data_IF_412947307874
#
_entry.id   IF_412947307874
#
_cell.length_a   1.000
_cell.length_b   1.000
_cell.length_c   1.000
_cell.angle_alpha   90.00
_cell.angle_beta   90.00
_cell.angle_gamma   90.00
#
_symmetry.space_group_name_H-M   'P 1'
#
loop_
_entity.id
_entity.type
_entity.pdbx_description
1 polymer ?
#
# COMPACT_ATOMS: atom_id res chain seq x y z
N UNK A 1 43.03 -6.72 -8.90
CA UNK A 1 43.09 -8.09 -8.05
C UNK A 1 41.35 -8.50 -8.07
N UNK A 2 40.93 -8.87 -8.85
CA UNK A 2 39.47 -9.38 -8.88
C UNK A 2 39.50 -11.11 -8.84
N UNK A 3 38.99 -11.61 -7.58
CA UNK A 3 39.33 -13.02 -7.66
C UNK A 3 37.77 -13.80 -8.74
N UNK A 4 38.48 -14.77 -9.10
CA UNK A 4 37.61 -15.52 -10.16
C UNK A 4 37.24 -16.44 -9.53
N UNK A 5 36.30 -16.97 -9.48
CA UNK A 5 35.20 -18.21 -8.74
C UNK A 5 33.95 -18.25 -8.45
N UNK A 6 33.26 -16.97 -8.72
CA UNK A 6 31.90 -17.08 -8.46
C UNK A 6 31.11 -17.61 -9.29
N UNK A 7 30.67 -19.77 -9.41
CA UNK A 7 29.76 -20.44 -10.41
C UNK A 7 28.36 -19.10 -10.49
N UNK A 8 28.34 -18.67 -11.39
CA UNK A 8 27.09 -17.71 -11.73
C UNK A 8 25.74 -18.86 -11.85
N UNK A 9 25.21 -19.33 -10.59
CA UNK A 9 24.20 -19.56 -10.37
C UNK A 9 23.46 -18.24 -10.73
N UNK A 10 22.00 -18.41 -11.89
CA UNK A 10 20.69 -17.67 -11.90
C UNK A 10 20.66 -16.49 -10.73
N UNK A 11 20.57 -17.08 -9.35
CA UNK A 11 20.35 -16.66 -8.34
C UNK A 11 21.61 -15.04 -7.93
N UNK A 12 22.89 -15.23 -8.32
CA UNK A 12 24.04 -14.71 -8.49
C UNK A 12 23.21 -12.99 -9.25
N UNK A 13 23.41 -13.82 -10.30
CA UNK A 13 22.73 -12.37 -11.63
C UNK A 13 21.68 -11.51 -11.08
N UNK A 14 20.45 -12.31 -10.36
CA UNK A 14 19.40 -11.20 -9.44
C UNK A 14 19.78 -10.68 -8.40
N UNK A 15 20.92 -10.92 -7.87
CA UNK A 15 21.52 -10.76 -6.69
C UNK A 15 22.52 -9.38 -7.03
N UNK A 16 23.39 -9.40 -8.79
CA UNK A 16 23.54 -8.40 -8.57
C UNK A 16 22.98 -7.36 -9.52
N UNK A 17 21.94 -7.70 -10.09
CA UNK A 17 21.27 -6.48 -10.28
C UNK A 17 20.40 -5.69 -9.48
N UNK A 18 19.67 -6.32 -8.18
CA UNK A 18 19.38 -5.97 -7.23
C UNK A 18 20.55 -4.88 -6.04
N UNK A 19 21.67 -5.09 -6.30
CA UNK A 19 23.11 -4.27 -5.48
C UNK A 19 23.00 -2.87 -6.76
N UNK A 20 22.83 -2.75 -8.62
CA UNK A 20 23.10 -1.96 -8.73
C UNK A 20 22.37 -0.25 -8.74
N UNK A 21 21.20 -0.44 -7.65
CA UNK A 21 20.37 0.56 -7.90
C UNK A 21 19.46 1.24 -6.99
N UNK A 22 19.51 -0.29 -5.81
CA UNK A 22 18.34 -0.10 -4.87
C UNK A 22 18.82 0.33 -3.35
N UNK A 23 18.40 1.13 -2.72
CA UNK A 23 19.37 2.08 -1.75
C UNK A 23 18.97 1.15 -0.49
N UNK A 24 18.16 0.34 -0.38
CA UNK A 24 18.11 -0.37 0.67
C UNK A 24 17.14 -1.89 1.22
N UNK A 25 18.12 -2.71 1.44
CA UNK A 25 18.51 -4.00 1.14
C UNK A 25 18.00 -5.20 2.70
N UNK A 26 17.00 -5.62 2.74
CA UNK A 26 16.75 -6.67 4.24
C UNK A 26 16.30 -8.04 4.03
N UNK A 27 17.10 -8.54 4.34
CA UNK A 27 16.72 -10.54 4.87
C UNK A 27 15.70 -10.60 5.42
N UNK A 28 14.42 -11.38 4.94
CA UNK A 28 13.01 -11.60 5.37
C UNK A 28 12.98 -12.80 5.10
N UNK A 29 12.22 -13.33 6.11
CA UNK A 29 11.18 -14.73 6.18
C UNK A 29 9.99 -14.77 6.15
N UNK A 30 9.56 -14.64 4.96
CA UNK A 30 8.40 -15.08 4.10
C UNK A 30 7.69 -15.79 4.42
N UNK A 31 6.35 -15.19 5.60
CA UNK A 31 5.23 -16.26 6.34
C UNK A 31 4.56 -17.21 5.27
N UNK A 32 3.95 -18.25 5.79
CA UNK A 32 2.91 -18.97 4.82
C UNK A 32 1.04 -18.57 5.30
N UNK A 33 1.40 -17.42 4.73
CA UNK A 33 0.09 -16.51 4.73
C UNK A 33 -0.35 -15.61 3.81
N UNK A 34 -1.60 -15.37 3.26
CA UNK A 34 -1.94 -14.27 2.47
C UNK A 34 -1.38 -14.61 1.08
N UNK A 35 -0.63 -14.03 0.63
CA UNK A 35 -0.35 -13.81 -1.10
C UNK A 35 1.48 -14.33 -0.76
N UNK A 36 1.89 -14.67 0.23
CA UNK A 36 2.96 -15.83 0.48
C UNK A 36 2.13 -17.48 0.20
N UNK A 37 1.50 -17.71 0.40
CA UNK A 37 0.97 -18.98 -0.16
C UNK A 37 0.24 -19.51 -0.91
N UNK A 38 -0.77 -18.04 -1.49
CA UNK A 38 -1.43 -17.98 -2.59
C UNK A 38 -0.39 -18.18 -3.98
N UNK A 39 0.79 -17.36 -3.84
CA UNK A 39 1.53 -16.99 -5.08
C UNK A 39 2.89 -17.67 -4.81
N UNK A 40 3.31 -18.44 -3.88
CA UNK A 40 4.35 -19.30 -3.66
C UNK A 40 5.52 -18.45 -3.20
N UNK A 41 5.32 -17.09 -2.29
CA UNK A 41 6.02 -16.74 -1.95
C UNK A 41 6.54 -16.97 -0.62
N UNK A 42 7.38 -17.98 -0.53
CA UNK A 42 7.64 -18.58 1.18
C UNK A 42 9.17 -19.25 1.31
N UNK A 43 9.57 -18.48 2.80
CA UNK A 43 10.42 -18.66 3.31
C UNK A 43 11.78 -17.38 2.86
N UNK A 44 12.78 -17.77 2.80
CA UNK A 44 14.21 -16.62 2.97
C UNK A 44 13.81 -16.13 1.27
N UNK A 45 13.57 -14.57 1.46
CA UNK A 45 13.94 -13.54 0.53
C UNK A 45 14.67 -12.54 1.06
N UNK A 46 15.23 -11.58 -0.21
CA UNK A 46 15.93 -10.10 0.03
C UNK A 46 14.71 -9.00 -0.71
N UNK A 47 14.84 -8.87 0.34
CA UNK A 47 13.41 -7.79 0.47
C UNK A 47 14.47 -6.17 -0.57
N UNK A 48 14.43 -5.82 -1.91
CA UNK A 48 15.12 -4.35 -2.28
C UNK A 48 14.10 -3.85 -2.56
N UNK A 49 14.39 -2.51 -1.89
CA UNK A 49 13.49 -0.95 -2.00
C UNK A 49 14.45 0.09 -3.00
N UNK A 50 13.73 0.16 -4.55
CA UNK A 50 14.16 1.43 -4.91
C UNK A 50 12.87 2.48 -5.10
N UNK A 51 13.13 3.75 -6.05
CA UNK A 51 12.13 5.04 -5.38
C UNK A 51 10.99 4.21 -6.12
N UNK A 52 10.69 3.50 -7.07
CA UNK A 52 9.17 3.41 -7.38
C UNK A 52 8.85 1.56 -7.52
N UNK A 53 9.88 0.44 -6.44
CA UNK A 53 9.36 -0.72 -6.63
C UNK A 53 9.83 -1.10 -5.89
N UNK A 54 9.22 -2.09 -5.08
CA UNK A 54 9.56 -2.96 -4.19
C UNK A 54 10.03 -4.44 -4.73
N UNK A 55 10.96 -4.69 -4.29
CA UNK A 55 11.11 -6.43 -5.07
C UNK A 55 11.80 -7.41 -3.70
N UNK A 56 11.13 -8.67 -4.46
CA UNK A 56 11.68 -9.81 -3.23
C UNK A 56 12.05 -10.37 -4.30
N UNK A 57 13.19 -11.27 -3.85
CA UNK A 57 14.42 -12.31 -4.51
C UNK A 57 14.25 -13.11 -3.63
N UNK A 58 14.03 -14.60 -4.47
CA UNK A 58 14.63 -15.16 -3.43
C UNK A 58 15.66 -15.85 -3.17
N UNK A 59 15.91 -16.17 -2.16
CA UNK A 59 17.51 -16.78 -1.18
C UNK A 59 17.22 -18.25 -1.58
N UNK A 60 18.61 -18.73 -1.78
CA UNK A 60 18.48 -20.48 -1.35
C UNK A 60 17.56 -21.30 -2.61
N UNK A 61 17.01 -22.50 -2.31
CA UNK A 61 16.51 -23.85 -3.49
C UNK A 61 15.34 -23.09 -3.71
N UNK A 62 14.92 -23.73 -5.14
CA UNK A 62 13.97 -23.67 -5.84
C UNK A 62 12.84 -24.07 -5.21
N UNK A 63 12.88 -24.72 -4.46
CA UNK A 63 11.92 -25.67 -3.94
C UNK A 63 11.32 -25.37 -2.47
N UNK A 64 9.98 -25.19 -1.85
CA UNK A 64 10.55 -25.68 -0.69
C UNK A 64 10.84 -27.06 0.05
N UNK A 65 10.90 -27.33 1.14
CA UNK A 65 10.75 -28.88 1.85
C UNK A 65 9.54 -29.45 1.29
N UNK A 66 8.22 -28.83 0.93
CA UNK A 66 7.14 -29.62 0.93
C UNK A 66 7.25 -29.69 -0.90
N UNK A 67 8.01 -29.65 -1.37
CA UNK A 67 8.32 -29.46 -3.01
C UNK A 67 7.44 -28.50 -3.57
N UNK A 68 6.88 -27.39 -3.20
CA UNK A 68 6.29 -26.06 -3.80
C UNK A 68 7.28 -25.59 -4.16
N UNK A 69 6.98 -24.89 -5.69
CA UNK A 69 7.38 -24.08 -6.11
C UNK A 69 7.34 -22.56 -6.01
N UNK A 70 8.62 -22.26 -5.75
CA UNK A 70 8.80 -21.07 -4.82
C UNK A 70 8.87 -19.89 -5.99
N UNK A 71 8.53 -18.30 -6.25
CA UNK A 71 8.48 -17.48 -7.16
C UNK A 71 10.21 -17.09 -6.80
N UNK A 72 10.55 -16.98 -7.91
CA UNK A 72 12.32 -16.53 -7.97
C UNK A 72 12.72 -14.81 -7.67
N UNK A 73 11.59 -13.64 -8.30
CA UNK A 73 11.61 -12.50 -8.06
C UNK A 73 9.76 -12.08 -8.02
N UNK A 74 9.73 -11.36 -7.24
CA UNK A 74 8.65 -10.51 -7.24
C UNK A 74 8.37 -9.18 -7.16
N UNK A 75 8.02 -8.60 -8.18
CA UNK A 75 8.41 -6.81 -8.04
C UNK A 75 6.68 -6.24 -7.35
N UNK A 76 6.91 -5.06 -6.67
CA UNK A 76 5.42 -4.36 -6.36
C UNK A 76 5.67 -2.98 -6.65
N UNK A 77 5.06 -2.24 -7.38
CA UNK A 77 5.01 -0.52 -7.24
C UNK A 77 5.00 -0.05 -5.56
N UNK A 78 5.36 0.83 -5.21
CA UNK A 78 5.03 1.28 -3.97
C UNK A 78 3.76 2.31 -3.78
N UNK A 79 3.41 2.60 -4.96
CA UNK A 79 1.83 2.99 -5.58
C UNK A 79 1.06 2.52 -5.14
N UNK A 80 1.16 0.82 -5.09
CA UNK A 80 0.28 -0.46 -5.10
C UNK A 80 -0.13 -0.74 -3.61
N UNK A 81 0.88 -0.06 -2.94
CA UNK A 81 0.78 -0.58 -1.29
C UNK A 81 -0.34 0.26 -0.97
N UNK A 82 -1.14 -0.38 -0.39
CA UNK A 82 -1.98 0.20 0.49
C UNK A 82 -2.25 -0.06 2.02
N UNK A 83 -1.34 -0.79 2.65
CA UNK A 83 -1.17 -0.56 3.85
C UNK A 83 -0.28 -1.16 4.02
N UNK A 84 1.00 -0.50 4.76
CA UNK A 84 2.05 -1.95 5.62
C UNK A 84 2.31 -1.43 6.98
N UNK A 85 3.09 -2.44 7.76
CA UNK A 85 3.20 -2.27 9.51
C UNK A 85 3.62 -3.43 9.80
N UNK A 86 4.33 -3.14 11.08
CA UNK A 86 5.28 -3.60 11.93
C UNK A 86 4.60 -4.12 13.14
N UNK A 87 4.93 -5.71 13.84
CA UNK A 87 4.32 -5.95 15.28
C UNK A 87 5.54 -6.90 15.53
N UNK A 88 6.34 -6.44 17.01
CA UNK A 88 7.53 -7.11 17.11
C UNK A 88 8.41 -7.32 16.02
N UNK A 89 8.96 -8.62 16.09
CA UNK A 89 9.98 -8.94 14.92
C UNK A 89 8.73 -9.12 13.29
N UNK A 90 7.39 -8.89 13.14
CA UNK A 90 6.80 -9.30 11.99
C UNK A 90 6.39 -7.97 11.24
N UNK A 91 7.11 -8.02 9.93
CA UNK A 91 6.20 -6.89 9.40
C UNK A 91 5.18 -7.26 8.28
N UNK A 92 3.94 -6.80 7.81
CA UNK A 92 3.37 -7.16 6.86
C UNK A 92 3.28 -5.78 5.63
N UNK A 93 2.57 -6.11 4.45
CA UNK A 93 2.61 -5.43 3.64
C UNK A 93 1.55 -5.47 2.69
N UNK A 94 0.30 -4.69 2.70
CA UNK A 94 -0.90 -4.89 1.75
C UNK A 94 -1.01 -4.85 0.50
N UNK A 95 -1.22 -5.15 -0.05
CA UNK A 95 -0.97 -4.74 -2.09
C UNK A 95 -2.41 -4.58 -2.23
N UNK A 96 -2.98 -3.48 -3.29
CA UNK A 96 -4.07 -3.56 -3.85
C UNK A 96 -4.01 -4.23 -5.48
N UNK A 97 -5.02 -4.66 -6.05
CA UNK A 97 -5.54 -5.31 -7.12
C UNK A 97 -4.81 -4.66 -8.22
N UNK A 98 -3.99 -3.40 -8.64
CA UNK A 98 -3.50 -3.26 -9.02
C UNK A 98 -1.85 -3.56 -9.15
N UNK A 99 -1.03 -4.37 -8.37
CA UNK A 99 -0.68 -5.21 -8.24
C UNK A 99 -0.36 -6.37 -9.09
N UNK A 100 0.94 -7.24 -9.58
CA UNK A 100 1.04 -8.14 -10.46
C UNK A 100 0.34 -9.56 -10.16
N UNK A 101 0.54 -9.96 -8.58
CA UNK A 101 0.00 -10.83 -7.84
C UNK A 101 -1.70 -10.61 -7.18
N UNK A 102 -2.20 -9.04 -7.63
CA UNK A 102 -3.45 -9.11 -7.52
C UNK A 102 -3.65 -8.63 -5.47
N UNK A 103 -4.87 -8.33 -5.35
CA UNK A 103 -5.06 -7.86 -3.91
C UNK A 103 -4.70 -8.99 -2.61
N UNK A 104 -3.72 -8.47 -1.99
CA UNK A 104 -3.72 -9.43 -0.64
C UNK A 104 -2.33 -8.85 0.32
N UNK A 105 -2.20 -9.57 1.00
CA UNK A 105 -1.52 -9.47 2.47
C UNK A 105 -0.07 -10.42 2.01
N UNK A 106 1.23 -9.51 2.61
CA UNK A 106 2.46 -10.28 2.82
C UNK A 106 2.78 -10.30 3.75
N UNK A 107 3.45 -11.48 4.74
CA UNK A 107 3.37 -11.26 5.87
C UNK A 107 5.17 -11.70 5.81
N UNK A 108 5.73 -10.88 6.89
CA UNK A 108 7.64 -11.38 6.86
C UNK A 108 8.27 -11.25 7.93
N UNK A 109 8.76 -11.75 8.80
CA UNK A 109 9.80 -12.18 9.64
C UNK A 109 10.70 -11.27 9.10
N UNK A 110 11.77 -10.98 10.47
CA UNK A 110 12.68 -10.32 10.98
C UNK A 110 13.49 -10.62 11.58
N UNK A 111 14.60 -10.20 11.79
CA UNK A 111 15.52 -10.41 12.96
C UNK A 111 14.92 -10.09 14.35
N UNK A 112 14.64 -8.74 14.25
CA UNK A 112 14.69 -7.82 15.53
C UNK A 112 13.41 -6.71 15.30
N UNK A 113 12.60 -6.76 16.24
CA UNK A 113 11.92 -5.34 16.01
C UNK A 113 12.47 -4.25 15.73
N UNK A 114 13.92 -3.63 15.87
CA UNK A 114 14.18 -2.51 15.71
C UNK A 114 14.12 -2.72 14.03
N UNK A 115 14.46 -3.68 13.36
CA UNK A 115 14.36 -4.22 11.95
C UNK A 115 13.34 -3.90 11.59
N UNK A 116 11.98 -4.32 12.22
CA UNK A 116 11.15 -4.51 11.23
C UNK A 116 10.42 -2.87 11.27
N UNK A 117 10.30 -2.05 12.47
CA UNK A 117 10.36 -1.13 12.56
C UNK A 117 11.27 -0.03 11.68
N UNK A 118 12.22 -0.02 11.23
CA UNK A 118 13.29 0.66 10.42
C UNK A 118 12.77 0.26 8.79
N UNK A 119 12.30 -0.79 8.20
CA UNK A 119 11.63 -1.24 7.38
C UNK A 119 10.48 -0.44 6.83
N UNK A 120 9.67 -0.45 7.99
CA UNK A 120 8.64 0.33 7.61
C UNK A 120 8.62 1.23 7.38
N UNK A 121 9.17 2.35 8.48
CA UNK A 121 9.98 3.65 8.11
C UNK A 121 10.34 3.74 7.21
N UNK A 122 10.96 3.48 6.38
CA UNK A 122 12.12 3.12 4.98
C UNK A 122 10.91 3.56 3.92
N UNK A 123 10.24 2.11 3.65
CA UNK A 123 8.96 2.14 3.00
C UNK A 123 8.09 2.96 2.89
N UNK A 124 7.55 4.04 4.42
CA UNK A 124 6.79 5.09 3.84
C UNK A 124 7.19 6.32 3.70
N UNK A 125 8.46 6.60 3.91
CA UNK A 125 9.69 7.66 3.67
C UNK A 125 9.74 7.58 2.12
N UNK A 126 9.66 5.93 1.38
CA UNK A 126 10.38 6.32 0.31
C UNK A 126 8.70 6.11 -0.90
N UNK A 127 7.96 5.99 -0.04
CA UNK A 127 6.44 6.12 -0.43
C UNK A 127 5.67 7.05 -0.84
N UNK A 128 5.89 8.02 0.46
CA UNK A 128 5.76 9.70 0.40
C UNK A 128 6.53 10.48 -0.32
N UNK A 129 7.40 10.44 -0.29
CA UNK A 129 8.46 11.29 -1.29
C UNK A 129 7.85 11.71 -2.45
N UNK A 130 7.04 11.03 -3.34
CA UNK A 130 6.48 11.13 -4.45
C UNK A 130 5.08 12.00 -4.36
N UNK A 131 4.13 11.57 -2.96
CA UNK A 131 2.85 12.39 -3.11
C UNK A 131 3.02 13.69 -2.84
N UNK A 132 4.37 14.41 -2.28
CA UNK A 132 4.48 15.86 -2.43
C UNK A 132 5.34 16.52 -3.54
N UNK A 133 5.22 15.44 -5.26
CA UNK A 133 5.59 15.72 -6.33
C UNK A 133 3.66 15.92 -7.09
N UNK A 134 2.99 15.28 -6.60
CA UNK A 134 1.81 15.15 -7.00
C UNK A 134 1.06 15.83 -6.08
N UNK A 135 0.87 17.47 -6.07
CA UNK A 135 0.68 18.16 -5.08
C UNK A 135 -0.36 17.86 -4.63
N UNK A 136 -1.26 18.30 -2.97
CA UNK A 136 -2.24 17.51 -2.76
C UNK A 136 -3.48 17.78 -3.12
N UNK A 137 -3.78 15.65 -3.96
CA UNK A 137 -4.85 15.71 -3.98
C UNK A 137 -5.73 16.06 -3.04
N UNK A 138 -6.59 17.00 -3.21
CA UNK A 138 -7.58 17.34 -2.18
C UNK A 138 -8.87 16.31 -2.84
N UNK A 139 -8.99 15.24 -1.93
CA UNK A 139 -10.24 14.56 -2.47
C UNK A 139 -10.93 15.28 -2.02
N UNK A 140 -12.03 16.03 -3.05
CA UNK A 140 -13.22 17.18 -3.05
C UNK A 140 -14.17 15.86 -2.52
N UNK A 141 -14.48 15.80 -1.37
CA UNK A 141 -15.92 15.34 -1.34
C UNK A 141 -16.86 16.08 -1.72
N UNK A 142 -17.54 15.10 -2.54
CA UNK A 142 -18.53 16.33 -3.71
C UNK A 142 -19.52 16.75 -2.47
N UNK A 143 -19.28 17.99 -2.47
CA UNK A 143 -20.09 19.15 -1.58
C UNK A 143 -21.60 19.35 -2.64
N UNK A 144 -22.75 18.47 -2.64
CA UNK A 144 -24.01 18.86 -3.35
C UNK A 144 -24.05 20.48 -2.96
N UNK A 145 -23.12 21.49 -3.91
CA UNK A 145 -23.93 22.78 -3.41
C UNK A 145 -24.49 22.67 -4.55
N UNK A 146 -25.82 23.12 -4.20
CA UNK A 146 -27.26 23.36 -4.81
C UNK A 146 -27.03 25.10 -5.00
N UNK A 147 -27.30 25.44 -6.12
CA UNK A 147 -27.45 27.24 -5.99
C UNK A 147 -28.01 27.90 -5.97
N UNK A 148 -27.89 29.05 -4.97
CA UNK A 148 -28.56 30.34 -5.54
C UNK A 148 -27.62 31.60 -4.55
N UNK A 149 -27.32 32.28 -5.76
CA UNK A 149 -26.84 33.81 -5.48
C UNK A 149 -27.81 34.45 -4.59
N UNK A 150 -27.63 35.41 -3.96
CA UNK A 150 -27.31 36.70 -2.63
C UNK A 150 -26.85 37.31 -1.62
N UNK A 151 -26.33 38.65 -2.02
CA UNK A 151 -25.45 38.86 -1.28
C UNK A 151 -26.55 39.96 0.12
N UNK A 152 -26.03 39.06 1.74
CA UNK A 152 -26.84 40.24 2.73
C UNK A 152 -26.60 41.24 2.34
N UNK A 153 -27.32 42.24 2.19
CA UNK A 153 -27.84 43.50 2.55
C UNK A 153 -29.14 43.92 3.93
N UNK A 154 -28.18 44.59 4.92
CA UNK A 154 -29.45 44.87 6.31
C UNK A 154 -30.56 45.54 6.17
N UNK A 155 -31.37 45.78 7.13
CA UNK A 155 -32.13 46.45 7.83
C UNK A 155 -33.56 46.78 6.85
N UNK A 156 -34.66 46.85 7.72
CA UNK A 156 -35.87 47.84 7.88
C UNK A 156 -36.86 47.29 6.96
N UNK A 157 -37.82 46.21 7.88
CA UNK A 157 -39.12 47.56 8.10
C UNK A 157 -40.51 46.93 7.42
N UNK A 158 -41.04 46.74 9.02
CA UNK A 158 -42.31 46.61 9.25
C UNK A 158 -43.68 45.76 8.26
N UNK A 159 -44.36 45.17 8.75
CA UNK A 159 -46.24 45.05 8.68
C UNK A 159 -46.45 44.48 7.38
N UNK A 160 -47.64 43.63 7.20
CA UNK A 160 -48.88 43.79 8.20
C UNK A 160 -49.46 42.49 7.45
N UNK A 161 -50.71 42.27 8.58
CA UNK A 161 -51.47 41.24 8.57
C UNK A 161 -52.41 41.01 7.63
N UNK A 162 -52.88 39.76 7.43
CA UNK A 162 -54.30 39.22 7.17
C UNK A 162 -54.51 37.61 7.06
N UNK A 163 -54.82 37.24 7.70
CA UNK A 163 -56.09 36.18 7.56
C UNK A 163 -55.45 34.59 6.31
N UNK A 164 -55.86 34.09 6.26
CA UNK A 164 -57.06 33.06 7.22
C UNK A 164 -56.55 31.52 6.99
N UNK A 165 -56.85 30.87 8.62
CA UNK A 165 -57.22 29.63 8.97
C UNK A 165 -56.50 28.38 8.80
N UNK A 166 -56.10 27.46 9.13
CA UNK A 166 -55.32 26.23 9.59
C UNK A 166 -56.38 25.28 9.60
N UNK A 167 -56.56 24.49 8.88
CA UNK A 167 -57.42 22.89 8.36
C UNK A 167 -56.47 22.06 8.03
N UNK A 168 -56.24 20.95 9.61
CA UNK A 168 -55.23 19.79 9.72
C UNK A 168 -56.40 18.73 9.26
N UNK A 169 -55.91 17.42 9.02
CA UNK A 169 -56.36 16.44 8.75
C UNK A 169 -56.37 15.58 7.95
N UNK A 170 -54.96 14.26 8.31
CA UNK A 170 -55.78 12.92 6.96
C UNK A 170 -56.35 12.10 7.62
N UNK A 171 -56.42 10.66 7.34
CA UNK A 171 -55.70 10.12 6.04
C UNK A 171 -57.25 9.32 5.24
N UNK A 172 -56.47 8.36 3.93
CA UNK A 172 -57.16 7.19 3.61
C UNK A 172 -58.47 6.77 3.24
N UNK A 173 -58.38 6.82 2.05
CA UNK A 173 -59.30 5.13 1.43
C UNK A 173 -60.34 4.96 2.42
N UNK A 174 -61.73 4.60 1.59
CA UNK A 174 -62.58 3.72 1.90
C UNK A 174 -63.71 4.27 0.59
#
# INVERSE_FOLDING_TARGET
MFRPGFVLSSNSISIFFCFSSTEHVWDVYVQRKGLGDSYGILGNYRLCITDKILSLIRIGSELTPHQEKRADKVEFSLASIRRCGHSQRYFYLEVGRSSKTGAGEIWMEVQDSIIAQNMYTTIMKSAKSKDDNLGPMIRIRSSSANAASKPTSMLFRRQTHTGQKPINCSPSSA
#
